data_IF_855447743752
#
_entry.id   IF_855447743752
#
_cell.length_a   1.000
_cell.length_b   1.000
_cell.length_c   1.000
_cell.angle_alpha   90.00
_cell.angle_beta   90.00
_cell.angle_gamma   90.00
#
_symmetry.space_group_name_H-M   'P 1'
#
loop_
_entity.id
_entity.type
_entity.pdbx_description
1 polymer ?
#
# COMPACT_ATOMS: atom_id res chain seq x y z
N UNK A 1 0.56 -3.45 -7.21
CA UNK A 1 -0.81 -3.49 -8.90
C UNK A 1 -1.32 -1.94 -8.90
N UNK A 2 -1.08 -0.98 -7.79
CA UNK A 2 -1.86 0.50 -8.16
C UNK A 2 -0.95 1.22 -9.40
N UNK A 3 0.45 0.95 -9.75
CA UNK A 3 1.30 1.28 -10.58
C UNK A 3 0.80 0.73 -12.15
N UNK A 4 0.29 -0.54 -12.52
CA UNK A 4 0.08 -1.40 -13.00
C UNK A 4 -1.53 -1.21 -13.74
N UNK A 5 -2.18 -0.82 -12.54
CA UNK A 5 -3.75 -0.32 -13.11
C UNK A 5 -3.53 1.12 -13.43
N UNK A 6 -2.88 2.16 -13.36
CA UNK A 6 -2.51 2.96 -14.04
C UNK A 6 -2.03 2.74 -15.27
N UNK A 7 -1.11 2.16 -15.84
CA UNK A 7 -0.46 1.66 -16.55
C UNK A 7 -1.38 1.21 -17.94
N UNK A 8 -2.14 0.44 -17.37
CA UNK A 8 -3.38 -0.47 -18.33
C UNK A 8 -4.50 0.61 -18.28
N UNK A 9 -4.58 0.92 -17.66
CA UNK A 9 -5.82 2.33 -18.50
C UNK A 9 -5.25 3.37 -19.58
N UNK A 10 -3.86 3.83 -18.74
CA UNK A 10 -3.23 5.07 -20.08
C UNK A 10 -3.17 4.01 -21.05
N UNK A 11 -3.05 2.72 -21.59
CA UNK A 11 -2.31 2.60 -22.72
C UNK A 11 -3.81 1.74 -23.16
N UNK A 12 -5.56 1.99 -22.37
CA UNK A 12 -6.63 1.86 -23.21
C UNK A 12 -6.70 3.62 -23.71
N UNK A 13 -6.35 4.35 -22.95
CA UNK A 13 -6.40 5.66 -23.16
C UNK A 13 -5.63 6.09 -24.55
N UNK A 14 -4.66 5.97 -24.24
CA UNK A 14 -3.50 6.02 -25.78
C UNK A 14 -2.67 5.60 -25.78
N UNK A 15 -3.44 4.57 -27.12
CA UNK A 15 -2.91 3.14 -27.66
C UNK A 15 -1.39 3.29 -28.61
N UNK A 16 -1.00 4.50 -28.86
CA UNK A 16 0.44 4.64 -29.46
C UNK A 16 1.33 5.01 -28.47
N UNK A 17 1.05 5.05 -26.69
CA UNK A 17 2.11 5.38 -25.76
C UNK A 17 2.70 4.16 -25.57
N UNK A 18 3.89 4.31 -25.43
CA UNK A 18 4.97 3.30 -25.12
C UNK A 18 5.18 3.36 -23.56
N UNK A 19 4.54 2.52 -22.76
CA UNK A 19 4.30 2.66 -21.22
C UNK A 19 5.24 1.62 -20.39
N UNK A 20 5.97 1.99 -19.95
CA UNK A 20 6.88 1.14 -19.45
C UNK A 20 7.62 1.09 -17.35
N UNK A 21 7.11 0.54 -16.77
CA UNK A 21 7.25 -0.01 -15.57
C UNK A 21 8.39 -0.06 -15.18
N UNK A 22 9.45 0.53 -14.47
CA UNK A 22 10.67 0.00 -13.69
C UNK A 22 10.26 -0.49 -12.28
N UNK A 23 10.72 -1.48 -12.09
CA UNK A 23 10.41 -2.08 -10.88
C UNK A 23 11.55 -3.17 -9.87
N UNK A 24 12.06 -2.92 -8.83
CA UNK A 24 12.53 -3.85 -7.97
C UNK A 24 12.16 -5.19 -7.78
N UNK A 25 10.46 -5.02 -7.35
CA UNK A 25 9.96 -6.31 -7.10
C UNK A 25 8.09 -6.08 -7.51
N UNK A 26 8.17 -7.25 -7.61
CA UNK A 26 6.42 -7.01 -8.00
C UNK A 26 5.35 -8.32 -6.97
N UNK A 27 4.86 -7.80 -6.41
CA UNK A 27 4.33 -8.97 -5.51
C UNK A 27 2.42 -8.80 -5.77
N UNK A 28 2.33 -9.94 -6.44
CA UNK A 28 0.55 -9.66 -6.78
C UNK A 28 0.03 -10.80 -5.67
N UNK A 29 0.19 -10.23 -4.83
CA UNK A 29 -0.53 -11.17 -3.62
C UNK A 29 -2.19 -10.48 -3.58
N UNK A 30 -2.53 -11.64 -3.60
CA UNK A 30 -4.26 -11.92 -3.53
C UNK A 30 -4.71 -12.61 -4.88
N UNK A 31 -6.05 -12.86 -4.75
CA UNK A 31 -6.61 -13.50 -6.00
C UNK A 31 -6.95 -13.15 -6.98
N UNK A 32 -6.17 -13.12 -8.28
CA UNK A 32 -6.32 -12.89 -9.76
C UNK A 32 -5.08 -11.95 -10.01
N UNK A 33 -3.92 -11.58 -8.94
CA UNK A 33 -3.87 -10.55 -9.17
C UNK A 33 -2.19 -10.81 -10.10
N UNK A 34 -1.66 -11.79 -9.95
CA UNK A 34 -0.85 -12.75 -10.92
C UNK A 34 -1.81 -12.56 -12.73
N UNK A 35 -2.97 -12.82 -12.57
CA UNK A 35 -3.50 -12.50 -13.71
C UNK A 35 -3.55 -11.32 -14.56
N UNK A 36 -3.70 -10.56 -13.52
CA UNK A 36 -3.70 -8.81 -13.65
C UNK A 36 -2.35 -8.59 -14.30
N UNK A 37 -1.35 -8.61 -13.85
CA UNK A 37 0.22 -8.61 -14.04
C UNK A 37 0.57 -9.39 -15.10
N UNK A 38 -0.27 -10.32 -15.73
CA UNK A 38 0.22 -10.88 -17.10
C UNK A 38 -0.68 -10.34 -17.98
N UNK A 39 -1.99 -10.16 -17.70
CA UNK A 39 -2.84 -9.00 -18.92
C UNK A 39 -1.93 -7.97 -19.14
N UNK A 40 -1.33 -7.51 -18.15
CA UNK A 40 -0.80 -6.18 -18.27
C UNK A 40 0.47 -6.16 -19.45
N UNK A 41 1.02 -7.14 -19.44
CA UNK A 41 2.31 -7.50 -20.41
C UNK A 41 1.70 -7.81 -21.62
N UNK A 42 0.39 -8.43 -21.60
CA UNK A 42 0.22 -9.10 -23.00
C UNK A 42 -0.30 -7.45 -24.22
N UNK A 43 -1.01 -6.77 -23.03
CA UNK A 43 -1.52 -5.03 -23.06
C UNK A 43 -0.28 -4.71 -24.21
N UNK A 44 0.76 -4.65 -23.72
CA UNK A 44 2.43 -4.17 -24.23
C UNK A 44 2.73 -3.25 -23.47
N UNK A 45 2.81 -3.13 -22.10
CA UNK A 45 3.32 -2.25 -20.99
C UNK A 45 4.72 -3.33 -20.94
N UNK A 46 5.81 -2.29 -20.69
CA UNK A 46 6.74 -3.17 -21.09
C UNK A 46 7.25 -2.96 -18.96
N UNK A 47 8.19 -4.34 -18.78
CA UNK A 47 8.23 -4.22 -17.45
C UNK A 47 9.50 -4.48 -16.89
N UNK A 48 10.28 -3.57 -16.57
CA UNK A 48 11.82 -3.52 -16.69
C UNK A 48 12.51 -3.53 -15.18
N UNK A 49 12.86 -5.10 -15.02
CA UNK A 49 13.47 -4.79 -13.60
C UNK A 49 14.57 -4.31 -13.23
N UNK A 50 14.91 -3.46 -11.99
CA UNK A 50 16.05 -2.39 -11.79
C UNK A 50 15.79 -1.11 -10.78
N UNK A 51 16.91 -0.86 -10.36
CA UNK A 51 16.35 0.15 -9.49
C UNK A 51 16.84 1.77 -10.15
N UNK A 52 16.07 2.55 -9.36
CA UNK A 52 15.73 3.76 -10.42
C UNK A 52 16.66 4.64 -9.85
N UNK A 53 18.37 5.37 -9.94
CA UNK A 53 18.95 5.96 -9.18
C UNK A 53 18.68 7.51 -9.39
N UNK A 54 18.41 7.79 -10.05
CA UNK A 54 18.33 9.13 -10.55
C UNK A 54 17.15 9.64 -11.62
N UNK A 55 16.21 10.74 -11.31
CA UNK A 55 15.73 11.81 -12.50
C UNK A 55 16.35 12.60 -12.49
N UNK A 56 16.29 13.22 -13.85
CA UNK A 56 17.08 14.50 -14.36
C UNK A 56 16.07 14.97 -15.63
N UNK A 57 16.28 15.64 -15.80
CA UNK A 57 16.00 16.70 -17.08
C UNK A 57 17.08 17.03 -17.94
N UNK A 58 16.85 16.69 -19.65
CA UNK A 58 17.64 17.58 -20.67
C UNK A 58 17.14 18.89 -20.43
N UNK A 59 18.24 19.65 -21.90
CA UNK A 59 17.67 21.00 -22.23
C UNK A 59 15.88 21.01 -22.47
N UNK A 60 15.38 20.23 -23.18
CA UNK A 60 13.95 20.24 -23.04
C UNK A 60 12.72 20.21 -22.57
N UNK A 61 13.44 20.11 -21.35
CA UNK A 61 12.63 19.03 -19.78
C UNK A 61 12.03 18.13 -20.12
N UNK A 62 12.84 17.18 -21.01
CA UNK A 62 12.13 15.83 -21.05
C UNK A 62 12.99 14.68 -20.13
N UNK A 63 12.25 14.26 -19.22
CA UNK A 63 13.25 13.39 -17.75
C UNK A 63 13.49 12.17 -18.38
N UNK A 64 14.92 12.47 -17.91
CA UNK A 64 15.81 11.41 -18.38
C UNK A 64 15.87 10.31 -16.93
N UNK A 65 15.57 9.01 -17.18
CA UNK A 65 15.59 7.63 -16.18
C UNK A 65 16.78 7.26 -16.04
N UNK A 66 17.81 7.19 -15.22
CA UNK A 66 19.12 6.46 -14.79
C UNK A 66 18.59 5.75 -14.22
N UNK A 67 18.73 4.07 -14.51
CA UNK A 67 18.43 2.91 -14.03
C UNK A 67 19.29 1.98 -14.43
N UNK A 68 19.86 1.07 -13.16
CA UNK A 68 20.36 0.02 -13.33
C UNK A 68 19.57 -1.36 -13.79
N UNK A 69 19.55 -1.83 -14.57
CA UNK A 69 18.52 -2.83 -15.00
C UNK A 69 19.37 -3.91 -14.50
N UNK A 70 18.87 -5.23 -14.35
CA UNK A 70 18.97 -6.59 -14.16
C UNK A 70 18.39 -7.37 -15.24
N UNK A 71 19.18 -8.24 -15.57
CA UNK A 71 19.17 -9.12 -16.44
C UNK A 71 18.71 -10.39 -16.36
N UNK A 72 17.99 -11.49 -16.91
CA UNK A 72 17.37 -12.80 -16.39
C UNK A 72 18.51 -13.27 -15.38
N UNK A 73 19.84 -13.72 -16.06
CA UNK A 73 20.89 -13.64 -15.11
C UNK A 73 21.71 -13.21 -14.08
N UNK A 74 21.16 -12.01 -13.79
CA UNK A 74 21.28 -11.31 -12.66
C UNK A 74 22.60 -10.32 -12.79
N UNK A 75 23.07 -9.88 -14.00
CA UNK A 75 23.76 -9.47 -14.70
C UNK A 75 23.03 -7.62 -14.73
N UNK A 76 23.98 -7.04 -14.01
CA UNK A 76 23.50 -5.32 -14.08
C UNK A 76 23.77 -4.57 -15.19
N UNK A 77 23.43 -3.87 -15.72
CA UNK A 77 23.70 -2.29 -16.63
C UNK A 77 22.98 -1.37 -15.72
N UNK A 78 23.80 -0.10 -15.85
CA UNK A 78 23.51 1.59 -15.84
C UNK A 78 22.92 1.38 -17.24
N UNK A 79 21.77 2.64 -17.60
CA UNK A 79 21.44 2.88 -18.82
C UNK A 79 20.47 4.26 -18.51
N UNK A 80 20.84 5.49 -19.59
CA UNK A 80 19.72 6.35 -19.36
C UNK A 80 18.78 6.33 -20.15
N UNK A 81 17.61 6.79 -20.13
CA UNK A 81 16.08 6.56 -20.99
C UNK A 81 14.98 7.90 -20.65
N UNK A 82 15.16 8.53 -21.71
CA UNK A 82 14.22 9.47 -22.00
C UNK A 82 12.76 8.75 -22.30
N UNK A 83 12.09 10.14 -21.53
CA UNK A 83 10.43 9.75 -22.07
C UNK A 83 9.96 11.15 -21.76
N UNK A 84 8.42 11.28 -22.28
CA UNK A 84 7.35 12.49 -22.32
C UNK A 84 7.16 12.96 -20.61
N UNK A 85 7.10 11.67 -19.86
CA UNK A 85 6.67 11.47 -18.57
C UNK A 85 7.18 10.66 -18.04
N UNK A 86 7.19 10.90 -16.39
CA UNK A 86 7.63 10.13 -15.76
C UNK A 86 6.31 9.86 -14.11
N UNK A 87 5.71 9.28 -13.72
CA UNK A 87 5.22 8.78 -12.88
C UNK A 87 5.72 8.29 -11.63
N UNK A 88 5.51 9.38 -10.72
CA UNK A 88 6.46 8.07 -9.01
C UNK A 88 5.67 7.70 -8.74
N UNK A 89 5.55 6.59 -8.45
CA UNK A 89 4.90 5.55 -7.44
C UNK A 89 5.53 5.00 -6.42
N UNK A 90 5.76 5.58 -5.87
CA UNK A 90 6.55 5.31 -4.05
C UNK A 90 6.07 4.81 -2.98
N UNK A 91 4.69 4.92 -2.83
CA UNK A 91 3.98 4.69 -1.66
C UNK A 91 3.30 5.20 -1.15
N UNK A 92 2.39 5.32 -0.15
CA UNK A 92 1.49 5.78 0.21
C UNK A 92 2.10 5.95 1.75
N UNK A 93 1.88 7.68 2.17
CA UNK A 93 1.60 8.41 3.19
C UNK A 93 0.29 8.67 3.82
N UNK A 94 0.61 8.45 5.27
CA UNK A 94 -0.90 9.52 6.18
C UNK A 94 -1.02 10.08 5.23
N UNK A 95 -2.26 10.97 5.06
CA UNK A 95 -2.61 12.34 4.60
C UNK A 95 -3.13 13.32 5.82
N UNK A 96 -2.86 13.43 6.86
CA UNK A 96 -3.48 13.64 8.29
C UNK A 96 -2.38 13.76 9.53
N UNK A 97 -3.11 14.63 10.52
CA UNK A 97 -2.41 13.56 11.74
C UNK A 97 -3.92 13.96 13.19
N UNK A 98 -4.71 12.47 12.75
CA UNK A 98 -5.52 11.89 14.15
C UNK A 98 -5.29 12.01 15.23
N UNK A 99 -4.36 11.80 15.47
CA UNK A 99 -4.01 11.89 16.76
C UNK A 99 -3.95 13.57 17.56
N UNK A 100 -4.00 14.48 16.47
CA UNK A 100 -4.40 16.29 16.95
C UNK A 100 -5.34 16.27 16.80
N UNK A 101 -6.50 15.32 15.55
CA UNK A 101 -7.95 15.87 15.55
C UNK A 101 -8.76 14.98 16.45
N UNK A 102 -8.36 13.70 17.07
CA UNK A 102 -9.06 13.15 17.63
C UNK A 102 -8.51 12.06 18.66
N UNK A 103 -7.25 12.38 19.02
CA UNK A 103 -6.89 11.79 20.36
C UNK A 103 -6.23 10.18 20.00
N UNK A 104 -6.44 9.86 18.92
CA UNK A 104 -6.45 8.44 18.41
C UNK A 104 -4.71 8.32 18.56
N UNK A 105 -3.48 7.15 18.67
CA UNK A 105 -2.32 7.05 18.74
C UNK A 105 -2.39 6.51 17.34
N UNK A 106 -1.41 7.49 16.58
CA UNK A 106 -0.71 6.66 15.59
C UNK A 106 0.97 6.27 15.61
N UNK A 107 1.16 5.27 14.97
CA UNK A 107 2.26 4.52 14.62
C UNK A 107 3.15 5.47 13.92
N UNK A 108 4.63 4.52 14.55
CA UNK A 108 6.27 5.66 13.45
C UNK A 108 5.75 6.02 12.42
N UNK A 109 4.95 5.34 11.57
CA UNK A 109 4.72 5.07 10.17
C UNK A 109 3.67 6.06 9.76
N UNK A 110 3.09 7.00 10.85
CA UNK A 110 1.81 8.05 11.13
C UNK A 110 0.68 7.26 10.63
N UNK A 111 0.17 6.38 10.57
CA UNK A 111 -0.90 5.87 10.34
C UNK A 111 -1.80 5.06 11.71
N UNK A 112 -3.17 5.03 11.77
CA UNK A 112 -3.63 5.51 13.23
C UNK A 112 -3.05 3.62 13.90
N UNK A 113 -2.63 3.92 14.90
CA UNK A 113 -2.52 2.58 15.85
C UNK A 113 -3.18 1.72 15.91
N UNK A 114 -3.71 0.56 15.64
CA UNK A 114 -4.86 -0.16 16.05
C UNK A 114 -4.21 -1.51 17.50
N UNK A 115 -4.34 -1.42 18.42
CA UNK A 115 -3.80 -2.58 19.66
C UNK A 115 -4.24 -4.02 19.17
N UNK A 116 -5.32 -4.61 18.09
CA UNK A 116 -4.94 -5.93 18.02
C UNK A 116 -5.39 -6.47 16.36
N UNK A 117 -4.35 -6.02 15.29
CA UNK A 117 -4.99 -5.88 13.94
C UNK A 117 -5.57 -7.36 13.54
N UNK A 118 -5.15 -8.48 14.78
CA UNK A 118 -5.79 -9.75 13.85
C UNK A 118 -6.87 -10.23 14.48
N UNK A 119 -7.16 -9.54 14.99
CA UNK A 119 -8.65 -10.02 16.00
C UNK A 119 -9.59 -8.98 15.73
N UNK A 120 -9.27 -7.74 16.59
CA UNK A 120 -10.33 -6.28 16.03
C UNK A 120 -9.66 -5.15 15.46
N UNK A 121 -9.52 -5.62 14.55
CA UNK A 121 -8.75 -4.86 12.65
C UNK A 121 -9.49 -3.35 12.83
N UNK A 122 -10.59 -3.21 13.39
CA UNK A 122 -11.12 -1.79 13.33
C UNK A 122 -11.30 -1.10 14.71
N UNK A 123 -11.12 -1.60 15.47
CA UNK A 123 -11.05 -0.97 17.19
C UNK A 123 -9.46 0.18 17.46
N UNK A 124 -9.79 1.02 17.94
CA UNK A 124 -8.67 1.80 18.24
C UNK A 124 -8.87 1.42 20.06
N UNK A 125 -7.79 2.11 20.72
CA UNK A 125 -7.22 2.25 22.05
C UNK A 125 -8.30 3.62 22.66
N UNK A 126 -8.70 4.28 22.04
CA UNK A 126 -10.12 5.29 21.86
C UNK A 126 -11.48 4.93 22.00
N UNK A 127 -12.35 4.69 23.32
CA UNK A 127 -13.51 4.25 22.93
C UNK A 127 -14.40 5.01 22.38
N UNK A 128 -15.47 4.28 21.82
CA UNK A 128 -15.97 5.08 20.76
C UNK A 128 -15.54 5.58 19.34
N UNK A 129 -14.36 5.10 19.01
CA UNK A 129 -13.46 5.34 17.89
C UNK A 129 -13.49 4.26 17.24
N UNK A 130 -13.85 3.90 16.13
CA UNK A 130 -13.36 3.04 14.93
C UNK A 130 -12.42 3.17 13.95
N UNK A 131 -11.71 2.92 13.36
CA UNK A 131 -11.05 2.84 12.05
C UNK A 131 -11.19 2.04 11.25
N UNK A 132 -10.84 2.34 9.62
CA UNK A 132 -10.78 1.88 8.85
C UNK A 132 -10.48 1.65 7.27
N UNK A 133 -10.47 1.37 6.53
CA UNK A 133 -9.38 1.44 5.15
C UNK A 133 -8.09 2.10 5.29
N UNK A 134 -8.08 2.85 4.29
CA UNK A 134 -6.50 3.37 4.59
C UNK A 134 -5.73 4.34 5.46
N UNK A 135 -6.81 4.46 6.47
CA UNK A 135 -6.19 4.99 7.83
C UNK A 135 -5.69 4.09 8.66
N UNK A 136 -5.84 2.69 8.18
CA UNK A 136 -4.88 1.80 9.44
C UNK A 136 -3.44 1.70 8.89
N UNK A 137 -3.23 1.84 7.60
CA UNK A 137 -2.26 1.65 6.85
C UNK A 137 -2.10 1.87 5.07
N UNK A 138 -1.35 1.37 4.42
CA UNK A 138 -1.38 1.58 2.71
C UNK A 138 -2.29 -0.17 2.94
N UNK A 139 -3.55 -0.16 1.87
CA UNK A 139 -4.17 -1.16 1.24
C UNK A 139 -4.93 -1.18 0.22
N UNK A 140 -5.50 -1.93 -0.02
CA UNK A 140 -6.01 -1.74 -1.80
C UNK A 140 -8.01 -1.32 -1.61
N UNK A 141 -8.75 -1.82 -2.61
CA UNK A 141 -10.51 -1.76 -2.20
C UNK A 141 -10.66 -2.81 -2.20
N UNK A 142 -10.12 -3.71 -1.75
CA UNK A 142 -10.37 -4.96 -1.52
C UNK A 142 -10.50 -5.00 0.19
N UNK A 143 -9.69 -4.95 0.49
CA UNK A 143 -9.12 -4.98 2.04
C UNK A 143 -9.65 -3.45 2.33
N UNK A 144 -9.93 -2.34 2.14
CA UNK A 144 -10.63 -1.42 2.76
C UNK A 144 -12.09 -1.50 2.51
N UNK A 145 -12.93 -2.32 1.85
CA UNK A 145 -14.21 -2.88 1.77
C UNK A 145 -14.35 -3.57 3.02
N UNK A 146 -13.42 -4.98 3.04
CA UNK A 146 -13.14 -5.91 4.55
C UNK A 146 -13.01 -4.88 5.62
N UNK A 147 -12.75 -3.87 5.81
CA UNK A 147 -12.30 -3.36 7.04
C UNK A 147 -13.17 -2.31 7.62
N UNK A 148 -14.28 -1.77 6.30
CA UNK A 148 -15.54 -1.28 6.67
C UNK A 148 -16.27 -1.69 6.89
N UNK A 149 -16.19 -3.20 6.59
CA UNK A 149 -17.71 -4.27 7.42
C UNK A 149 -16.93 -4.84 8.82
N UNK A 150 -15.98 -4.73 8.95
CA UNK A 150 -15.69 -4.81 10.48
C UNK A 150 -15.45 -4.10 11.23
N UNK A 151 -15.24 -2.68 10.63
CA UNK A 151 -15.49 -1.48 11.31
C UNK A 151 -17.13 -1.11 11.84
N UNK A 152 -17.99 -1.45 10.38
CA UNK A 152 -19.55 -1.61 10.70
C UNK A 152 -20.05 -2.58 11.87
N UNK A 153 -19.06 -3.85 11.84
CA UNK A 153 -19.75 -4.92 12.90
C UNK A 153 -19.39 -4.15 13.95
N UNK A 154 -17.75 -3.72 14.56
CA UNK A 154 -17.49 -3.25 15.50
C UNK A 154 -18.48 -2.10 16.17
N UNK A 155 -18.90 -1.16 15.55
CA UNK A 155 -19.74 0.04 15.86
C UNK A 155 -20.89 0.00 16.29
N UNK A 156 -21.70 -1.52 15.13
CA UNK A 156 -22.84 -2.04 16.06
C UNK A 156 -22.98 -2.53 17.30
N UNK A 157 -21.86 -3.58 17.30
CA UNK A 157 -21.92 -4.48 18.37
C UNK A 157 -21.54 -3.38 19.68
N UNK A 158 -20.48 -2.27 19.68
CA UNK A 158 -20.59 -1.33 20.89
C UNK A 158 -21.77 -0.23 21.01
N UNK A 159 -22.65 0.07 20.14
CA UNK A 159 -24.23 0.71 20.86
C UNK A 159 -25.43 -0.42 20.97
N UNK A 160 -25.35 -1.97 20.69
CA UNK A 160 -25.85 -2.91 21.46
C UNK A 160 -25.73 -2.72 22.74
N UNK A 161 -24.25 -3.16 23.15
CA UNK A 161 -23.42 -3.73 24.48
C UNK A 161 -23.67 -2.48 25.43
N UNK A 162 -23.24 -0.94 25.01
CA UNK A 162 -22.92 0.25 25.77
C UNK A 162 -21.38 0.20 26.35
N UNK A 163 -20.76 -0.88 25.82
CA UNK A 163 -19.28 -0.92 26.34
C UNK A 163 -18.67 -1.66 25.11
N UNK A 164 -18.71 -1.35 23.83
CA UNK A 164 -17.66 -1.98 23.36
C UNK A 164 -16.39 -2.98 23.41
N UNK A 165 -16.31 -4.28 23.66
CA UNK A 165 -14.92 -4.87 24.28
C UNK A 165 -14.23 -4.60 25.52
N UNK A 166 -14.45 -4.04 26.69
CA UNK A 166 -13.73 -3.47 27.62
C UNK A 166 -13.46 -4.31 28.59
N UNK A 167 -14.06 -5.78 28.04
CA UNK A 167 -13.98 -7.01 29.38
C UNK A 167 -13.06 -8.70 28.92
N UNK A 168 -12.09 -7.89 27.59
CA UNK A 168 -11.38 -9.31 27.47
C UNK A 168 -9.84 -9.06 27.41
N UNK A 169 -9.54 -7.46 27.15
CA UNK A 169 -8.39 -7.23 26.93
C UNK A 169 -7.12 -7.23 28.38
N UNK A 170 -8.46 -7.39 29.44
CA UNK A 170 -7.31 -7.48 30.70
C UNK A 170 -6.99 -8.58 31.78
N UNK A 171 -7.31 -9.79 31.03
CA UNK A 171 -6.89 -11.17 31.37
C UNK A 171 -5.89 -12.10 31.00
N UNK A 172 -5.41 -11.35 30.41
CA UNK A 172 -3.82 -12.38 30.06
C UNK A 172 -3.03 -12.09 30.93
N UNK A 173 -2.61 -13.82 31.80
CA UNK A 173 -1.98 -13.92 32.85
C UNK A 173 -0.29 -13.63 32.11
N UNK A 174 -0.24 -12.75 33.06
CA UNK A 174 1.36 -12.59 32.76
C UNK A 174 2.39 -14.33 32.74
N UNK A 175 2.93 -14.24 31.43
CA UNK A 175 3.54 -15.51 31.39
C UNK A 175 5.09 -14.98 31.94
N UNK A 176 5.30 -15.19 33.18
CA UNK A 176 6.44 -15.22 33.91
C UNK A 176 7.28 -16.86 33.30
N UNK A 177 8.50 -15.85 32.18
CA UNK A 177 9.59 -16.94 31.94
C UNK A 177 10.23 -16.91 33.10
N UNK A 178 10.23 -17.86 33.38
CA UNK A 178 11.30 -18.96 34.31
C UNK A 178 12.41 -19.45 33.60
N UNK A 179 13.04 -18.38 33.85
CA UNK A 179 14.21 -19.00 33.03
C UNK A 179 15.24 -20.56 33.88
N UNK A 180 15.55 -21.54 33.00
CA UNK A 180 16.18 -22.66 33.39
C UNK A 180 17.21 -23.06 31.78
#
# INVERSE_FOLDING_TARGET
>A
MYAIKQAMLLSGALPLAEITIYYMDIRSFGKGYEQFYQNAKAMGVEFLKGKVARITEDEEQNPIVRVELIDEFGKTRVTDRQHDLVVLSVGLLPGGNPQAMFGVPVGEDGFIQVPDYNVFPAVTSQEGIFVTGTAVGPMDIVDSIMMAGAAASATASYLETGNGHKGEAQNQPERSVENA
#
